data_IF_765432523869
#
_entry.id   IF_765432523869
#
_cell.length_a   1.000
_cell.length_b   1.000
_cell.length_c   1.000
_cell.angle_alpha   90.00
_cell.angle_beta   90.00
_cell.angle_gamma   90.00
#
_symmetry.space_group_name_H-M   'P 1'
#
loop_
_entity.id
_entity.type
_entity.pdbx_description
1 polymer ?
#
# COMPACT_ATOMS: atom_id res chain seq x y z
N UNK A 1 -3.64 -19.88 13.24
CA UNK A 1 -2.54 -20.61 12.42
C UNK A 1 -2.98 -21.18 11.46
N UNK A 2 -2.61 -20.49 10.12
CA UNK A 2 -2.28 -21.18 9.06
C UNK A 2 -1.53 -22.63 8.90
N UNK A 3 -2.01 -23.31 8.95
CA UNK A 3 -1.15 -24.58 8.52
C UNK A 3 -0.76 -24.72 7.41
N UNK A 4 0.38 -25.45 6.93
CA UNK A 4 1.18 -25.05 5.66
C UNK A 4 0.23 -26.12 4.63
N UNK A 5 -0.49 -25.19 3.73
CA UNK A 5 -1.68 -25.84 3.02
C UNK A 5 -0.75 -26.63 1.97
N UNK A 6 -0.43 -27.78 1.66
CA UNK A 6 -0.20 -28.16 0.63
C UNK A 6 -0.78 -28.09 -0.14
N UNK A 7 -0.34 -28.56 -1.55
CA UNK A 7 -1.24 -28.20 -2.67
C UNK A 7 -2.41 -28.79 -3.16
N UNK A 8 -2.28 -30.61 -2.12
CA UNK A 8 -3.76 -30.61 -2.75
C UNK A 8 -4.81 -30.58 -2.03
N UNK A 9 -4.70 -30.26 -0.74
CA UNK A 9 -5.69 -29.51 0.33
C UNK A 9 -5.89 -28.26 -0.29
N UNK A 10 -5.02 -27.63 -0.94
CA UNK A 10 -5.67 -26.19 -1.32
C UNK A 10 -6.64 -26.68 -2.52
N UNK A 11 -6.02 -27.72 -3.58
CA UNK A 11 -6.85 -28.48 -4.39
C UNK A 11 -8.36 -28.55 -4.19
N UNK A 12 -8.09 -29.45 -3.21
CA UNK A 12 -10.00 -30.09 -2.50
C UNK A 12 -10.80 -28.38 -1.33
N UNK A 13 -10.04 -27.45 -1.04
CA UNK A 13 -10.80 -26.37 -1.07
C UNK A 13 -11.11 -25.85 -2.12
N UNK A 14 -10.54 -25.41 -2.78
CA UNK A 14 -10.76 -24.97 -4.51
C UNK A 14 -12.20 -25.52 -5.21
N UNK A 15 -11.79 -26.77 -5.06
CA UNK A 15 -12.99 -27.92 -5.75
C UNK A 15 -13.97 -27.62 -5.11
N UNK A 16 -13.86 -27.71 -3.98
CA UNK A 16 -15.08 -27.29 -2.25
C UNK A 16 -15.56 -25.97 -2.88
N UNK A 17 -15.10 -25.17 -3.29
CA UNK A 17 -15.58 -23.46 -3.85
C UNK A 17 -16.47 -23.62 -4.75
N UNK A 18 -15.70 -24.54 -6.16
CA UNK A 18 -16.41 -24.00 -7.50
C UNK A 18 -17.80 -25.16 -7.50
N UNK A 19 -17.95 -26.20 -6.82
CA UNK A 19 -18.87 -27.15 -7.01
C UNK A 19 -20.07 -27.20 -6.24
N UNK A 20 -19.58 -26.07 -5.17
CA UNK A 20 -20.96 -25.83 -4.10
C UNK A 20 -20.93 -23.85 -4.04
N UNK A 21 -21.90 -23.86 -4.69
CA UNK A 21 -22.49 -22.66 -4.45
C UNK A 21 -22.71 -21.64 -3.34
N UNK A 22 -23.86 -22.50 -2.33
CA UNK A 22 -24.44 -22.52 -1.32
C UNK A 22 -23.39 -21.85 -0.32
N UNK A 23 -22.24 -23.21 0.19
CA UNK A 23 -20.89 -22.82 0.53
C UNK A 23 -19.96 -21.61 0.14
N UNK A 24 -19.94 -21.21 -1.47
CA UNK A 24 -18.90 -20.35 -1.66
C UNK A 24 -20.23 -18.72 -1.28
N UNK A 25 -21.26 -19.07 -1.70
CA UNK A 25 -22.35 -17.64 -0.74
C UNK A 25 -21.99 -17.47 0.54
N UNK A 26 -22.18 -18.20 0.98
CA UNK A 26 -21.35 -18.31 2.50
C UNK A 26 -20.41 -17.68 2.60
N UNK A 27 -19.37 -18.11 2.28
CA UNK A 27 -17.93 -17.39 2.42
C UNK A 27 -17.81 -16.25 2.15
N UNK A 28 -18.68 -15.78 1.24
CA UNK A 28 -18.60 -14.56 0.54
C UNK A 28 -19.19 -13.75 1.44
N UNK A 29 -20.28 -14.14 2.10
CA UNK A 29 -20.80 -13.11 3.48
C UNK A 29 -20.45 -13.05 4.29
N UNK A 30 -19.49 -13.72 4.86
CA UNK A 30 -18.86 -14.21 5.78
C UNK A 30 -17.53 -13.06 6.24
N UNK A 31 -17.12 -13.37 4.80
CA UNK A 31 -16.16 -12.36 4.50
C UNK A 31 -16.31 -10.96 4.43
N UNK A 32 -17.63 -10.56 3.79
CA UNK A 32 -17.97 -9.22 3.47
C UNK A 32 -18.45 -8.52 5.05
N UNK A 33 -19.41 -9.64 6.11
CA UNK A 33 -19.79 -8.79 7.55
C UNK A 33 -18.00 -8.72 8.17
N UNK A 34 -16.98 -9.48 7.73
CA UNK A 34 -15.46 -9.75 8.95
C UNK A 34 -15.14 -8.12 7.98
N UNK A 35 -15.16 -8.18 6.70
CA UNK A 35 -14.85 -6.36 6.01
C UNK A 35 -15.38 -5.57 6.26
N UNK A 36 -16.92 -5.47 6.52
CA UNK A 36 -17.26 -3.97 7.41
C UNK A 36 -17.24 -4.15 8.41
N UNK A 37 -17.15 -4.92 9.79
CA UNK A 37 -16.98 -4.55 10.63
C UNK A 37 -15.44 -4.13 10.61
N UNK A 38 -14.65 -4.41 10.25
CA UNK A 38 -13.41 -4.12 10.34
C UNK A 38 -12.73 -2.77 9.82
N UNK A 39 -13.81 -2.30 8.80
CA UNK A 39 -13.61 -1.30 8.45
C UNK A 39 -14.24 -0.14 9.32
N UNK A 40 -15.51 -0.47 9.73
CA UNK A 40 -15.92 0.17 11.25
C UNK A 40 -14.99 0.74 12.45
N UNK A 41 -13.94 -0.42 12.47
CA UNK A 41 -13.17 -0.38 13.60
C UNK A 41 -11.85 0.45 13.30
N UNK A 42 -11.55 0.03 12.18
CA UNK A 42 -10.56 1.30 11.57
C UNK A 42 -11.19 2.76 10.98
N UNK A 43 -12.41 3.07 10.82
CA UNK A 43 -12.76 4.15 10.78
C UNK A 43 -12.48 4.67 11.89
N UNK A 44 -13.25 4.06 13.54
CA UNK A 44 -12.96 4.94 15.00
C UNK A 44 -11.27 4.87 15.34
N UNK A 45 -10.40 4.04 14.60
CA UNK A 45 -8.92 4.34 14.89
C UNK A 45 -8.77 5.66 14.29
N UNK A 46 -9.08 5.60 12.92
CA UNK A 46 -8.83 7.32 12.24
C UNK A 46 -9.44 8.32 12.96
N UNK A 47 -10.74 8.24 13.36
CA UNK A 47 -11.11 9.45 14.07
C UNK A 47 -10.53 9.60 15.20
N UNK A 48 -9.74 8.61 16.16
CA UNK A 48 -9.61 8.37 17.37
C UNK A 48 -7.67 9.34 17.10
N UNK A 49 -7.61 9.20 16.01
CA UNK A 49 -5.92 9.80 15.60
C UNK A 49 -6.53 11.42 15.04
N UNK A 50 -7.47 11.39 14.50
CA UNK A 50 -8.52 13.00 14.61
C UNK A 50 -8.82 13.28 15.45
N UNK A 51 -9.27 12.98 16.41
CA UNK A 51 -9.14 13.26 17.88
C UNK A 51 -7.96 14.04 18.80
N UNK A 52 -6.96 13.33 18.20
CA UNK A 52 -5.57 13.35 19.22
C UNK A 52 -5.01 14.37 18.44
N UNK A 53 -5.49 14.49 17.18
CA UNK A 53 -4.65 16.04 16.21
C UNK A 53 -5.33 17.06 17.00
N UNK A 54 -6.93 17.35 16.92
CA UNK A 54 -7.37 17.87 17.48
C UNK A 54 -7.20 18.79 19.11
N UNK A 55 -7.16 17.70 19.43
CA UNK A 55 -6.88 18.13 21.02
C UNK A 55 -5.23 18.64 20.79
N UNK A 56 -4.35 18.13 20.22
CA UNK A 56 -3.52 18.59 20.58
C UNK A 56 -3.02 20.29 19.85
N UNK A 57 -3.77 20.41 18.54
CA UNK A 57 -4.04 21.83 18.51
C UNK A 57 -5.20 22.88 19.12
N UNK A 58 -5.82 22.25 19.85
CA UNK A 58 -6.69 22.84 20.34
C UNK A 58 -7.76 23.32 19.23
N UNK A 59 -8.27 23.01 18.48
CA UNK A 59 -8.84 22.68 17.31
C UNK A 59 -10.58 22.16 17.67
N UNK A 60 -11.44 23.01 17.78
CA UNK A 60 -12.65 22.84 17.39
C UNK A 60 -13.12 21.37 16.05
N UNK A 61 -13.57 20.25 16.74
CA UNK A 61 -13.04 19.16 16.05
C UNK A 61 -14.14 19.39 14.73
N UNK A 62 -15.23 19.48 14.67
CA UNK A 62 -16.81 20.23 13.39
C UNK A 62 -15.99 20.86 12.43
N UNK A 63 -15.03 21.83 12.64
CA UNK A 63 -14.79 22.60 11.48
C UNK A 63 -12.90 22.86 11.19
N UNK A 64 -12.31 21.61 11.45
CA UNK A 64 -10.81 21.52 10.88
C UNK A 64 -10.36 21.28 10.11
N UNK A 65 -10.36 21.73 8.80
CA UNK A 65 -10.05 20.73 7.05
C UNK A 65 -8.26 21.06 8.42
N UNK A 66 -7.76 20.09 7.85
CA UNK A 66 -6.24 19.82 7.80
C UNK A 66 -5.37 20.28 6.45
N UNK A 67 -4.50 20.68 6.87
CA UNK A 67 -3.75 20.98 5.48
C UNK A 67 -2.68 19.71 5.76
N UNK A 68 -2.99 18.55 4.63
CA UNK A 68 -1.64 17.05 4.43
C UNK A 68 -0.78 17.38 3.13
N UNK A 69 0.37 17.04 3.75
CA UNK A 69 1.28 16.50 2.33
C UNK A 69 1.17 15.01 2.22
N UNK A 70 0.65 14.33 1.35
CA UNK A 70 1.07 13.34 0.86
C UNK A 70 1.91 13.12 -0.29
N UNK A 71 2.40 12.26 0.26
CA UNK A 71 4.50 12.12 -0.68
C UNK A 71 4.33 10.28 -1.10
N UNK A 72 4.29 10.56 -2.36
CA UNK A 72 3.98 8.67 -2.32
C UNK A 72 4.66 8.82 -4.29
N UNK A 73 5.01 7.71 -4.83
CA UNK A 73 5.11 7.82 -6.20
C UNK A 73 4.04 7.64 -6.63
N UNK A 74 3.95 8.72 -7.84
CA UNK A 74 2.80 8.70 -8.43
C UNK A 74 3.12 7.91 -10.05
N UNK A 75 4.45 7.67 -10.48
CA UNK A 75 4.68 7.14 -11.57
C UNK A 75 4.30 7.86 -12.66
N UNK A 76 3.83 8.81 -13.09
CA UNK A 76 3.52 9.56 -13.93
C UNK A 76 4.36 9.44 -15.51
N UNK A 77 5.74 9.18 -15.31
CA UNK A 77 6.61 8.45 -16.27
C UNK A 77 6.77 7.28 -16.66
N UNK A 78 5.87 6.75 -16.19
CA UNK A 78 5.58 5.25 -16.58
C UNK A 78 4.67 4.83 -16.83
N UNK A 79 5.11 4.31 -19.04
CA UNK A 79 3.41 4.71 -19.34
C UNK A 79 2.79 3.40 -19.29
N UNK A 80 3.18 2.38 -18.01
CA UNK A 80 2.09 1.42 -18.19
C UNK A 80 1.54 1.79 -16.63
N UNK A 81 2.05 2.86 -15.73
CA UNK A 81 1.35 2.77 -14.79
C UNK A 81 0.38 3.55 -14.74
N UNK A 82 -1.39 3.30 -13.87
CA UNK A 82 -2.46 3.85 -13.97
C UNK A 82 -2.18 4.51 -12.88
N UNK A 83 -1.77 6.18 -12.85
CA UNK A 83 -1.92 7.20 -11.85
C UNK A 83 -2.45 7.30 -10.99
N UNK A 84 -3.85 7.19 -11.06
CA UNK A 84 -5.67 7.42 -11.15
C UNK A 84 -5.72 6.53 -9.83
N UNK A 85 -5.40 5.42 -9.85
CA UNK A 85 -5.56 3.65 -9.29
C UNK A 85 -4.17 3.59 -8.04
N UNK A 86 -3.32 4.35 -8.16
CA UNK A 86 -2.48 4.05 -6.73
C UNK A 86 -3.06 4.24 -5.45
N UNK A 87 -2.45 3.34 -4.74
CA UNK A 87 -2.64 3.40 -3.35
C UNK A 87 -2.02 5.13 -2.74
N UNK A 88 -1.19 5.52 -3.12
CA UNK A 88 -0.72 6.62 -2.80
C UNK A 88 -2.17 7.74 -2.89
N UNK A 89 -2.69 7.72 -4.10
CA UNK A 89 -4.03 8.54 -4.70
C UNK A 89 -5.45 8.17 -3.96
N UNK A 90 -5.22 6.51 -3.84
CA UNK A 90 -6.68 6.21 -3.04
C UNK A 90 -6.59 7.02 -1.55
N UNK A 91 -5.62 7.15 -0.98
CA UNK A 91 -5.16 8.19 0.44
C UNK A 91 -5.47 9.92 0.32
N UNK A 92 -5.24 10.54 -1.04
CA UNK A 92 -5.85 11.41 -1.16
C UNK A 92 -6.84 11.57 -1.32
N UNK A 93 -7.31 11.39 -1.83
CA UNK A 93 -9.29 10.93 -2.19
C UNK A 93 -10.10 10.72 -1.25
N UNK A 94 -9.43 9.61 -0.20
CA UNK A 94 -9.86 9.57 0.72
C UNK A 94 -9.63 11.15 1.88
N UNK A 95 -8.63 11.12 2.17
CA UNK A 95 -8.49 12.92 2.67
C UNK A 95 -9.28 13.67 1.86
N UNK A 96 -9.67 14.16 0.76
CA UNK A 96 -10.09 15.00 -0.06
C UNK A 96 -11.57 14.66 0.42
N UNK A 97 -12.04 13.41 0.22
CA UNK A 97 -13.83 13.30 0.60
C UNK A 97 -14.13 13.78 2.39
N UNK A 98 -12.87 13.10 2.67
CA UNK A 98 -13.23 13.68 4.21
C UNK A 98 -13.02 15.26 4.58
N UNK A 99 -12.77 16.18 3.83
CA UNK A 99 -13.01 17.76 3.51
C UNK A 99 -11.67 18.48 4.22
N UNK A 100 -10.48 17.49 3.89
CA UNK A 100 -9.18 18.01 4.34
C UNK A 100 -8.57 18.48 3.24
N UNK A 101 -7.52 19.56 3.11
CA UNK A 101 -6.33 19.67 1.83
C UNK A 101 -5.34 19.04 1.74
N UNK A 102 -5.66 18.72 0.52
CA UNK A 102 -4.13 17.95 0.29
C UNK A 102 -3.10 18.15 -1.11
N UNK A 103 -2.30 18.42 -0.33
CA UNK A 103 -1.06 18.69 -1.36
C UNK A 103 -0.64 16.89 -2.04
N UNK A 104 -0.17 16.98 -3.06
CA UNK A 104 0.62 15.38 -3.41
C UNK A 104 2.26 15.79 -4.28
N UNK A 105 2.52 15.34 -3.39
CA UNK A 105 3.51 15.24 -3.84
C UNK A 105 4.66 13.75 -4.12
N UNK A 106 4.78 13.96 -5.36
CA UNK A 106 5.91 12.29 -5.88
C UNK A 106 7.39 12.36 -6.03
N UNK A 107 7.82 12.17 -5.15
CA UNK A 107 9.28 11.62 -4.80
C UNK A 107 9.91 11.04 -5.87
N UNK A 108 9.65 10.31 -6.82
CA UNK A 108 10.64 9.56 -7.81
C UNK A 108 10.21 10.44 -9.33
N UNK A 109 8.95 11.44 -9.46
CA UNK A 109 8.96 11.71 -10.49
C UNK A 109 9.36 13.27 -10.60
N UNK A 110 9.45 13.72 -9.24
CA UNK A 110 10.33 14.97 -9.16
C UNK A 110 12.19 14.59 -9.36
N UNK A 111 12.34 14.04 -8.66
CA UNK A 111 13.99 13.46 -8.97
C UNK A 111 14.37 13.38 -10.31
N UNK A 112 13.23 12.60 -10.68
CA UNK A 112 13.49 12.16 -12.41
C UNK A 112 13.43 13.15 -13.49
N UNK A 113 12.31 14.56 -13.22
CA UNK A 113 12.32 15.59 -13.97
C UNK A 113 13.74 16.44 -13.75
N UNK A 114 13.98 16.61 -12.36
CA UNK A 114 15.02 17.41 -12.20
C UNK A 114 16.56 16.34 -11.97
N UNK A 115 16.38 15.61 -12.31
CA UNK A 115 17.89 14.58 -13.39
C UNK A 115 19.10 15.76 -14.18
N UNK A 116 19.82 16.11 -13.88
CA UNK A 116 21.20 16.31 -13.68
C UNK A 116 22.17 15.09 -14.34
N UNK A 117 23.51 15.60 -13.97
CA UNK A 117 24.44 14.36 -14.69
C UNK A 117 24.74 13.58 -13.20
N UNK A 118 24.18 13.98 -11.89
CA UNK A 118 23.88 13.35 -10.87
C UNK A 118 22.76 13.07 -10.29
N UNK A 119 22.39 11.58 -9.80
CA UNK A 119 21.80 11.24 -8.95
C UNK A 119 21.22 12.03 -6.99
N UNK A 120 22.51 12.34 -6.75
CA UNK A 120 22.78 13.11 -6.10
C UNK A 120 22.36 14.48 -5.54
N UNK A 121 22.73 15.69 -6.87
CA UNK A 121 22.08 16.46 -6.79
C UNK A 121 20.02 16.65 -7.11
N UNK A 122 19.58 15.72 -7.76
CA UNK A 122 18.65 15.73 -7.92
C UNK A 122 17.86 15.15 -6.27
N UNK A 123 18.16 14.26 -5.63
CA UNK A 123 17.99 14.24 -4.11
C UNK A 123 17.78 15.30 -3.63
N UNK A 124 18.87 15.87 -3.39
CA UNK A 124 19.41 17.28 -2.66
C UNK A 124 18.68 18.56 -3.18
N UNK A 125 18.29 18.44 -4.22
CA UNK A 125 17.02 19.41 -4.97
C UNK A 125 15.76 19.41 -3.84
N UNK A 126 15.49 18.09 -4.26
CA UNK A 126 14.30 17.53 -3.58
C UNK A 126 13.85 17.66 -2.12
N UNK A 127 15.43 17.76 -1.77
CA UNK A 127 14.70 18.33 0.15
C UNK A 127 14.67 19.83 0.20
N UNK A 128 15.37 20.79 -0.53
CA UNK A 128 14.91 21.69 -0.84
C UNK A 128 13.46 22.07 -1.23
N UNK A 129 13.16 21.69 -2.06
CA UNK A 129 11.64 21.37 -2.62
C UNK A 129 10.72 21.07 -1.32
N UNK A 130 11.00 20.11 -0.53
CA UNK A 130 10.02 19.91 0.27
C UNK A 130 10.25 20.40 1.60
N UNK A 131 11.39 21.33 1.82
CA UNK A 131 11.42 21.86 3.05
C UNK A 131 10.73 23.67 2.23
N UNK A 132 10.86 23.99 1.20
CA UNK A 132 10.44 25.16 1.53
C UNK A 132 8.73 25.12 0.96
N UNK A 133 7.96 23.90 0.37
CA UNK A 133 7.17 23.46 -0.44
C UNK A 133 6.47 23.25 1.86
N UNK A 134 7.09 22.82 2.42
CA UNK A 134 6.70 22.85 4.28
C UNK A 134 6.43 24.07 4.50
N UNK A 135 7.52 25.16 4.34
CA UNK A 135 7.13 26.01 4.91
C UNK A 135 6.21 26.75 4.19
N UNK A 136 5.63 27.11 3.23
CA UNK A 136 4.80 27.64 2.33
C UNK A 136 3.46 27.01 2.58
N UNK A 137 3.01 25.90 2.76
CA UNK A 137 2.13 24.98 3.30
C UNK A 137 1.95 24.85 4.01
N UNK A 138 2.74 25.01 5.09
CA UNK A 138 2.10 24.75 6.68
C UNK A 138 1.64 23.79 7.13
N UNK A 139 1.31 22.85 6.57
CA UNK A 139 0.73 21.69 6.97
C UNK A 139 0.69 20.99 8.62
N UNK A 140 -0.36 20.18 8.60
CA UNK A 140 -0.87 19.78 9.84
C UNK A 140 -0.50 18.25 10.24
N UNK A 141 -0.35 17.36 9.04
CA UNK A 141 0.12 16.71 8.56
C UNK A 141 0.95 16.08 7.47
N UNK A 142 1.93 15.28 7.89
CA UNK A 142 2.96 14.82 6.80
C UNK A 142 2.34 13.41 7.11
N UNK A 143 2.07 12.61 5.61
CA UNK A 143 1.57 11.64 5.27
C UNK A 143 2.25 10.77 3.91
N UNK A 144 3.01 9.93 3.94
CA UNK A 144 4.58 9.30 3.00
C UNK A 144 4.21 7.96 2.83
N UNK A 145 4.42 7.37 1.62
CA UNK A 145 4.17 5.63 1.66
C UNK A 145 5.44 5.40 0.40
N UNK A 146 5.94 4.38 0.61
CA UNK A 146 7.01 3.36 -0.10
C UNK A 146 8.45 4.90 -0.79
N UNK A 147 8.48 5.01 -0.03
CA UNK A 147 9.71 6.56 -0.21
C UNK A 147 10.73 6.54 0.88
N UNK A 148 11.80 6.48 0.06
CA UNK A 148 13.02 6.54 1.08
C UNK A 148 14.00 7.83 0.26
N UNK A 149 13.49 8.79 -0.34
CA UNK A 149 14.30 9.80 -0.64
C UNK A 149 13.94 11.00 0.27
N UNK A 150 13.06 10.84 1.08
CA UNK A 150 13.58 11.92 2.44
C UNK A 150 14.56 11.83 3.22
N UNK A 151 15.34 12.84 3.91
CA UNK A 151 16.61 12.85 4.48
C UNK A 151 15.93 12.96 6.17
N UNK A 152 16.42 11.83 6.83
CA UNK A 152 16.29 12.14 8.36
C UNK A 152 16.39 13.82 8.97
N UNK A 153 17.62 14.30 8.07
CA UNK A 153 17.45 16.24 8.48
C UNK A 153 16.50 16.87 7.67
N UNK A 154 15.41 16.03 7.11
CA UNK A 154 14.45 16.99 6.78
C UNK A 154 13.05 16.85 7.32
N UNK A 155 13.45 15.48 7.90
CA UNK A 155 12.05 15.55 8.67
C UNK A 155 12.46 15.90 10.52
N UNK A 156 13.56 15.96 10.63
CA UNK A 156 13.89 17.02 11.91
C UNK A 156 13.61 18.52 11.41
N UNK A 157 13.92 18.64 10.55
CA UNK A 157 14.02 20.19 10.18
C UNK A 157 12.48 20.51 10.38
N UNK A 158 11.81 19.73 9.84
CA UNK A 158 9.93 19.77 9.66
C UNK A 158 9.48 20.08 11.16
N UNK A 159 9.99 19.42 12.18
CA UNK A 159 9.62 19.17 13.41
C UNK A 159 9.92 20.35 14.11
N UNK A 160 11.27 21.34 13.49
CA UNK A 160 11.39 22.63 14.07
C UNK A 160 10.58 23.64 13.50
N UNK A 161 10.15 23.11 12.29
CA UNK A 161 9.46 24.58 11.43
C UNK A 161 8.00 24.48 12.40
N UNK A 162 7.58 23.16 12.00
CA UNK A 162 6.17 23.14 13.20
C UNK A 162 6.30 22.01 13.70
N UNK A 163 6.74 22.04 15.42
CA UNK A 163 6.66 21.36 16.53
C UNK A 163 5.40 20.69 16.60
N UNK A 164 4.22 21.00 16.49
CA UNK A 164 2.93 20.52 16.01
C UNK A 164 3.03 19.85 14.93
N UNK A 165 3.43 19.43 13.82
CA UNK A 165 3.34 18.32 12.80
C UNK A 165 3.49 16.78 13.40
N UNK A 166 2.23 16.06 12.28
CA UNK A 166 1.79 14.71 12.65
C UNK A 166 2.89 14.18 11.64
N UNK A 167 3.51 13.31 11.63
CA UNK A 167 4.30 12.60 10.75
C UNK A 167 3.96 10.93 10.63
N UNK A 168 3.37 10.79 9.67
CA UNK A 168 3.20 8.87 9.58
C UNK A 168 3.51 8.39 8.11
N UNK A 169 3.80 7.50 8.43
CA UNK A 169 4.38 6.34 7.15
C UNK A 169 3.53 5.17 6.97
N UNK A 170 3.43 4.94 5.84
CA UNK A 170 2.53 3.77 5.43
C UNK A 170 3.43 3.20 4.66
N UNK A 171 2.91 1.26 4.88
CA UNK A 171 3.77 0.35 3.71
C UNK A 171 2.72 -1.02 3.46
N UNK A 172 2.61 -0.99 1.77
CA UNK A 172 1.51 -2.32 1.84
C UNK A 172 2.33 -3.50 1.86
N UNK A 173 3.48 -3.72 1.11
CA UNK A 173 4.50 -4.48 0.83
C UNK A 173 3.89 -5.19 1.92
N UNK A 174 3.88 -7.10 1.93
CA UNK A 174 4.17 -7.57 2.75
C UNK A 174 5.78 -7.72 3.72
N UNK A 175 5.65 -7.78 5.06
CA UNK A 175 6.91 -7.74 5.46
C UNK A 175 6.71 -9.31 6.64
N UNK A 176 7.65 -10.13 5.61
CA UNK A 176 7.70 -11.45 5.82
C UNK A 176 9.37 -11.62 6.27
N UNK A 177 10.41 -12.10 7.14
CA UNK A 177 11.44 -12.16 7.18
C UNK A 177 12.19 -13.19 6.57
N UNK A 178 11.60 -14.49 5.41
CA UNK A 178 11.21 -15.57 4.92
C UNK A 178 11.44 -14.82 3.21
N UNK A 179 11.19 -14.01 3.17
CA UNK A 179 11.09 -13.34 1.86
C UNK A 179 12.10 -11.97 1.51
N UNK A 180 12.87 -12.79 0.70
CA UNK A 180 14.18 -11.47 0.00
C UNK A 180 13.86 -10.41 -0.24
N UNK A 181 12.46 -10.00 -1.06
CA UNK A 181 12.30 -8.63 -1.13
C UNK A 181 11.61 -7.89 -0.20
N UNK A 182 11.11 -8.78 0.98
CA UNK A 182 10.70 -8.28 2.33
C UNK A 182 11.94 -7.38 2.80
N UNK A 183 13.04 -8.15 3.16
CA UNK A 183 14.30 -7.16 3.71
C UNK A 183 14.08 -6.01 2.91
N UNK A 184 14.21 -4.99 2.00
CA UNK A 184 14.10 -3.83 1.56
C UNK A 184 12.84 -3.63 1.91
N UNK A 185 11.91 -3.87 2.09
CA UNK A 185 10.87 -3.14 2.95
C UNK A 185 11.22 -3.06 4.54
N UNK A 186 11.24 -4.14 4.80
CA UNK A 186 11.61 -3.74 6.52
C UNK A 186 12.54 -3.11 6.70
N UNK A 187 13.86 -2.68 5.79
CA UNK A 187 14.64 -1.73 6.61
C UNK A 187 14.33 -0.53 5.74
N UNK A 188 13.65 -0.10 4.73
CA UNK A 188 13.09 0.94 4.65
C UNK A 188 11.80 1.38 5.25
N UNK A 189 11.34 0.94 5.88
CA UNK A 189 10.62 1.45 7.19
C UNK A 189 11.03 1.38 8.24
N UNK A 190 11.83 0.51 8.88
CA UNK A 190 12.70 0.69 10.19
C UNK A 190 13.67 1.76 10.28
N UNK A 191 14.19 2.49 8.65
CA UNK A 191 14.63 3.64 8.77
C UNK A 191 14.37 4.97 9.06
N UNK A 192 12.70 5.03 9.10
CA UNK A 192 11.89 6.12 9.46
C UNK A 192 10.88 5.69 10.51
N UNK A 193 11.26 4.40 11.35
CA UNK A 193 10.48 4.06 12.08
C UNK A 193 10.07 5.06 13.10
N UNK A 194 11.52 5.25 13.93
CA UNK A 194 11.51 6.13 15.24
C UNK A 194 11.93 8.07 15.01
N UNK A 195 11.64 8.26 13.77
CA UNK A 195 11.39 9.87 12.91
C UNK A 195 10.07 10.02 13.17
N UNK A 196 9.19 8.66 13.31
CA UNK A 196 7.47 9.53 12.88
C UNK A 196 6.79 8.61 13.88
N UNK A 197 5.59 9.71 13.90
CA UNK A 197 4.76 9.59 15.37
C UNK A 197 4.20 8.38 14.63
N UNK A 198 3.65 7.64 13.52
CA UNK A 198 2.86 6.75 13.44
C UNK A 198 3.85 5.97 12.05
N UNK A 199 3.24 4.26 12.06
CA UNK A 199 4.05 3.61 10.59
C UNK A 199 2.92 2.67 10.91
N UNK A 200 2.10 2.73 9.82
CA UNK A 200 0.91 1.87 8.97
C UNK A 200 1.85 0.83 8.23
N UNK A 201 1.16 -0.42 8.33
CA UNK A 201 1.37 -1.64 7.46
C UNK A 201 0.62 -2.71 7.80
N UNK A 202 0.28 -3.69 6.60
CA UNK A 202 -0.38 -4.28 6.57
C UNK A 202 -0.05 -5.66 6.49
N UNK A 203 0.56 -6.20 7.16
CA UNK A 203 1.37 -7.03 7.71
C UNK A 203 1.35 -6.99 9.62
N UNK A 204 0.61 -8.33 9.88
CA UNK A 204 0.80 -7.91 11.50
C UNK A 204 1.97 -7.70 12.08
N UNK A 205 1.72 -6.44 12.88
CA UNK A 205 2.80 -5.57 13.52
C UNK A 205 3.31 -6.26 14.78
N UNK A 206 3.59 -7.56 15.29
CA UNK A 206 4.29 -8.43 16.12
C UNK A 206 5.07 -9.23 15.33
N UNK A 207 4.92 -9.30 13.78
CA UNK A 207 6.24 -9.82 12.55
C UNK A 207 7.13 -8.69 12.92
N UNK A 208 6.90 -7.47 12.49
CA UNK A 208 8.45 -6.51 12.06
C UNK A 208 8.46 -6.59 14.23
N UNK A 209 7.78 -5.97 14.83
CA UNK A 209 8.56 -5.70 16.12
C UNK A 209 9.52 -7.06 16.90
N UNK A 210 8.99 -7.98 16.26
CA UNK A 210 9.90 -8.71 16.76
C UNK A 210 11.83 -8.65 16.07
N UNK A 211 11.93 -8.35 14.85
CA UNK A 211 12.75 -7.84 14.14
C UNK A 211 13.48 -6.22 14.55
N UNK A 212 12.37 -5.25 14.72
CA UNK A 212 12.71 -3.87 15.70
C UNK A 212 11.94 -3.93 16.88
N UNK A 213 12.73 -4.54 17.93
CA UNK A 213 11.82 -4.29 19.45
C UNK A 213 11.43 -2.78 19.95
N UNK A 214 12.22 -1.68 19.61
CA UNK A 214 12.46 -0.39 20.04
C UNK A 214 10.97 0.36 19.30
N UNK A 215 10.39 0.02 18.46
CA UNK A 215 9.34 0.74 17.04
C UNK A 215 8.16 -0.07 18.13
N UNK A 216 7.43 1.03 18.77
CA UNK A 216 6.29 0.99 19.35
C UNK A 216 5.13 1.78 18.92
N UNK A 217 5.29 2.42 17.87
CA UNK A 217 3.90 3.32 16.86
C UNK A 217 3.56 2.82 15.70
N UNK A 218 3.55 1.07 15.52
CA UNK A 218 3.10 0.40 14.83
C UNK A 218 1.71 0.01 14.67
N UNK A 219 0.91 0.15 13.50
CA UNK A 219 -0.31 -0.16 13.24
C UNK A 219 -0.54 -0.80 12.10
N UNK A 220 -1.24 -2.03 12.30
CA UNK A 220 -2.15 -2.41 11.03
C UNK A 220 -3.37 -1.65 10.54
N UNK A 221 -3.33 -1.40 8.97
CA UNK A 221 -4.27 -1.29 8.47
C UNK A 221 -4.66 -2.19 6.91
N UNK A 222 -5.59 -2.04 6.49
CA UNK A 222 -5.68 -2.87 5.31
C UNK A 222 -5.26 -1.83 3.83
N UNK A 223 -5.51 -2.53 3.14
CA UNK A 223 -5.18 -1.73 2.07
C UNK A 223 -6.41 -0.73 1.37
N UNK A 224 -5.82 0.04 0.96
CA UNK A 224 -7.01 1.11 1.05
C UNK A 224 -7.64 1.00 -0.62
N UNK A 225 -8.98 1.09 -0.24
CA UNK A 225 -10.02 0.98 -1.38
C UNK A 225 -10.59 2.54 -1.57
N UNK A 226 -10.59 2.85 -2.87
CA UNK A 226 -11.09 3.60 -3.44
C UNK A 226 -12.80 3.71 -4.04
N UNK A 227 -13.82 3.52 -3.41
CA UNK A 227 -15.39 3.24 -4.06
C UNK A 227 -15.39 4.29 -5.29
N UNK A 228 -14.91 4.89 -5.79
CA UNK A 228 -14.88 5.68 -7.16
C UNK A 228 -13.86 5.44 -8.11
N UNK A 229 -13.12 3.49 -7.45
CA UNK A 229 -11.83 3.20 -8.39
C UNK A 229 -12.32 2.08 -8.54
N UNK A 230 -12.64 1.49 -7.20
CA UNK A 230 -13.35 -0.06 -6.98
C UNK A 230 -15.02 0.15 -6.96
N UNK A 231 -15.28 0.54 -8.06
CA UNK A 231 -17.11 0.32 -8.03
C UNK A 231 -17.84 -0.77 -8.84
N UNK A 232 -16.96 -1.52 -9.25
CA UNK A 232 -17.89 -2.84 -9.38
C UNK A 232 -18.26 -3.57 -8.76
N UNK A 233 -19.56 -3.70 -8.64
CA UNK A 233 -20.40 -4.89 -7.88
C UNK A 233 -20.15 -5.89 -8.36
N UNK A 234 -19.34 -6.88 -8.85
CA UNK A 234 -19.05 -8.05 -9.80
C UNK A 234 -19.54 -9.28 -8.86
N UNK A 235 -19.86 -9.12 -7.60
CA UNK A 235 -20.32 -10.61 -6.95
C UNK A 235 -21.80 -10.59 -7.18
N UNK A 236 -22.20 -9.46 -7.63
CA UNK A 236 -24.39 -9.60 -8.15
C UNK A 236 -24.15 -10.19 -9.69
N UNK A 237 -22.94 -10.45 -10.40
CA UNK A 237 -22.79 -10.65 -11.74
C UNK A 237 -22.64 -11.82 -11.61
N UNK A 238 -23.25 -12.68 -12.50
CA UNK A 238 -23.00 -14.61 -12.60
C UNK A 238 -21.68 -14.33 -13.19
N UNK A 239 -20.44 -15.22 -12.59
CA UNK A 239 -18.89 -15.07 -12.67
C UNK A 239 -18.90 -16.14 -14.12
N UNK A 240 -18.26 -15.16 -15.10
CA UNK A 240 -18.46 -16.21 -16.49
C UNK A 240 -16.92 -17.05 -16.70
N UNK A 241 -15.89 -16.76 -15.35
CA UNK A 241 -14.83 -17.17 -15.15
C UNK A 241 -14.19 -17.95 -13.89
N UNK A 242 -14.05 -18.87 -13.56
CA UNK A 242 -13.73 -19.37 -11.98
C UNK A 242 -12.98 -18.79 -11.45
N UNK A 243 -11.38 -18.87 -12.06
CA UNK A 243 -10.44 -17.71 -12.40
C UNK A 243 -10.14 -16.90 -12.54
N UNK A 244 -9.88 -15.95 -11.91
CA UNK A 244 -9.12 -14.63 -12.44
C UNK A 244 -7.65 -14.19 -12.05
N UNK A 245 -6.39 -14.34 -12.85
CA UNK A 245 -5.70 -13.70 -12.53
C UNK A 245 -5.05 -12.71 -13.19
N UNK A 246 -4.05 -11.93 -12.54
CA UNK A 246 -3.28 -10.08 -12.90
C UNK A 246 -2.18 -10.88 -12.17
N UNK A 247 -0.87 -10.01 -13.68
CA UNK A 247 0.53 -10.12 -12.55
C UNK A 247 1.20 -9.31 -13.18
N UNK A 248 2.06 -8.38 -12.91
CA UNK A 248 3.63 -7.99 -13.30
C UNK A 248 4.51 -9.59 -13.46
N UNK A 249 5.02 -9.73 -14.42
CA UNK A 249 6.12 -10.85 -14.70
C UNK A 249 7.32 -10.38 -13.89
N UNK A 250 7.94 -10.85 -13.26
CA UNK A 250 9.25 -10.20 -12.11
C UNK A 250 10.20 -10.15 -13.39
N UNK A 251 10.09 -10.28 -14.96
CA UNK A 251 11.82 -10.29 -15.53
C UNK A 251 11.90 -8.79 -15.80
N UNK A 252 10.27 -8.20 -16.06
CA UNK A 252 10.85 -6.54 -16.38
C UNK A 252 10.92 -5.83 -15.30
N UNK A 253 11.17 -6.11 -13.76
CA UNK A 253 12.03 -5.59 -12.83
C UNK A 253 13.06 -5.76 -12.18
N UNK A 254 14.25 -6.85 -13.57
CA UNK A 254 15.19 -7.22 -12.93
C UNK A 254 14.76 -7.87 -11.59
N UNK A 255 13.88 -8.70 -11.44
CA UNK A 255 13.85 -9.64 -10.29
C UNK A 255 13.99 -11.04 -10.25
N UNK A 256 14.17 -11.43 -11.60
CA UNK A 256 14.24 -12.51 -12.17
C UNK A 256 15.26 -12.75 -13.44
N UNK A 257 16.13 -13.60 -13.28
CA UNK A 257 17.06 -14.18 -14.38
C UNK A 257 16.29 -14.46 -15.63
N UNK A 258 17.20 -13.89 -16.69
CA UNK A 258 16.41 -14.54 -18.28
C UNK A 258 16.44 -16.37 -18.17
N UNK A 259 14.94 -16.41 -18.69
CA UNK A 259 14.86 -18.17 -18.93
C UNK A 259 14.51 -18.54 -17.58
N UNK A 260 14.25 -17.97 -16.48
CA UNK A 260 13.83 -17.95 -15.13
C UNK A 260 12.13 -17.85 -14.98
N UNK A 261 11.19 -18.80 -14.47
CA UNK A 261 9.92 -18.81 -14.28
C UNK A 261 9.42 -18.30 -13.13
N UNK A 262 8.60 -17.38 -12.86
CA UNK A 262 8.33 -17.10 -11.45
C UNK A 262 6.91 -18.41 -10.86
N UNK A 263 7.49 -18.48 -9.89
CA UNK A 263 7.18 -19.02 -8.85
C UNK A 263 5.42 -19.20 -8.90
N UNK A 264 5.05 -18.25 -9.04
CA UNK A 264 3.35 -18.33 -9.19
C UNK A 264 2.97 -18.80 -10.91
N UNK A 265 3.49 -18.25 -11.51
CA UNK A 265 3.12 -19.19 -12.82
C UNK A 265 3.55 -20.66 -13.01
N UNK A 266 4.12 -21.02 -12.17
CA UNK A 266 4.03 -22.62 -11.80
C UNK A 266 3.59 -23.33 -11.17
N UNK A 267 2.87 -22.27 -10.02
CA UNK A 267 1.86 -22.81 -9.55
C UNK A 267 0.43 -22.98 -10.28
N UNK A 268 0.06 -21.86 -10.81
CA UNK A 268 -1.33 -21.81 -11.78
C UNK A 268 -0.84 -22.67 -13.26
N UNK A 269 -0.22 -22.87 -13.50
CA UNK A 269 0.15 -24.31 -14.33
C UNK A 269 -0.07 -25.76 -13.81
N UNK A 270 0.47 -25.94 -12.54
CA UNK A 270 -0.13 -27.15 -12.17
C UNK A 270 -1.44 -26.91 -11.34
N UNK A 271 -2.01 -25.81 -10.84
CA UNK A 271 -3.43 -25.91 -10.96
C UNK A 271 -3.93 -25.91 -12.12
N UNK A 272 -4.20 -25.97 -12.91
CA UNK A 272 -4.69 -25.99 -14.39
C UNK A 272 -4.89 -27.19 -14.87
N UNK A 273 -3.74 -27.93 -14.60
CA UNK A 273 -3.26 -29.44 -15.32
C UNK A 273 -3.87 -30.48 -13.95
N UNK A 274 -4.15 -29.85 -12.84
CA UNK A 274 -5.12 -31.06 -12.06
C UNK A 274 -6.06 -30.55 -11.69
N UNK A 275 -7.01 -29.33 -12.28
CA UNK A 275 -8.66 -29.34 -12.36
C UNK A 275 -9.02 -28.86 -13.63
N UNK A 276 -9.90 -30.37 -14.11
CA UNK A 276 -10.23 -30.71 -14.88
C UNK A 276 -11.58 -29.40 -15.45
N UNK A 277 -11.83 -28.87 -16.64
CA UNK A 277 -13.50 -27.75 -16.95
C UNK A 277 -13.31 -26.90 -16.14
N UNK A 278 -11.87 -26.16 -15.47
CA UNK A 278 -11.89 -24.70 -14.95
C UNK A 278 -11.70 -23.95 -15.79
N UNK A 279 -12.78 -23.05 -15.75
CA UNK A 279 -12.31 -21.36 -16.77
C UNK A 279 -11.19 -20.55 -16.19
N UNK A 280 -11.10 -20.10 -17.25
CA UNK A 280 -9.89 -19.29 -16.58
C UNK A 280 -9.50 -17.83 -17.53
N UNK A 281 -8.89 -16.96 -16.82
CA UNK A 281 -8.17 -16.30 -17.79
C UNK A 281 -7.12 -15.23 -16.88
N UNK A 282 -6.36 -15.60 -17.65
CA UNK A 282 -4.73 -15.07 -17.39
C UNK A 282 -4.14 -13.80 -17.67
N UNK A 283 -3.91 -12.67 -17.46
CA UNK A 283 -3.10 -11.46 -17.70
C UNK A 283 -1.83 -11.00 -16.87
N UNK A 284 -0.86 -11.63 -17.82
CA UNK A 284 -0.10 -11.04 -17.76
C UNK A 284 0.90 -10.25 -18.35
N UNK A 285 2.27 -9.10 -17.64
CA UNK A 285 2.76 -8.27 -18.47
C UNK A 285 4.75 -8.88 -18.78
N UNK A 286 4.19 -9.53 -20.56
CA UNK A 286 5.62 -10.24 -20.83
C UNK A 286 5.95 -8.71 -21.71
N UNK A 287 7.63 -8.82 -21.92
CA UNK A 287 7.57 -8.08 -22.65
C UNK A 287 8.41 -8.04 -23.99
N UNK A 288 8.10 -9.68 -24.17
CA UNK A 288 8.30 -10.26 -25.46
C UNK A 288 6.96 -11.32 -24.90
N UNK A 289 6.71 -12.09 -26.66
CA UNK A 289 6.00 -13.11 -26.78
C UNK A 289 6.18 -14.60 -26.02
N UNK A 290 5.93 -15.31 -25.84
CA UNK A 290 6.60 -16.80 -25.43
C UNK A 290 7.36 -17.58 -25.83
#
# INVERSE_FOLDING_TARGET
TLKKLNSYELYLQIKKLIKNEKFRKKIQYDGFKKVKHLIKENSKFIDKIRENCAQKFNLNFIRNKLRIINIYNTGQKLNHRLYNISLGKKFTNGFIRNGHDVLEISDRDFIRQNRTFSLKNSSSKFQDFLIETFKNYNPDFLFFGHTKNIDLETIDLFRTINKNIIISQWNEDPIMPSLDYSKTNIRNISHYANSVDHNFITTDPSIFKKQNPKVNNLYFFFVPVDRNIECFDVYKLNPTRDIFYAMSHGVNRAKLKKGKTDSRINFLNNLIKKIDDINYDFYGFANKEP
#
